data_IF_492730432207
#
_entry.id   IF_492730432207
#
_cell.length_a   1.000
_cell.length_b   1.000
_cell.length_c   1.000
_cell.angle_alpha   90.00
_cell.angle_beta   90.00
_cell.angle_gamma   90.00
#
_symmetry.space_group_name_H-M   'P 1'
#
loop_
_entity.id
_entity.type
_entity.pdbx_description
1 polymer ?
#
# COMPACT_ATOMS: atom_id res chain seq x y z
N UNK A 1 12.17 12.15 5.50
CA UNK A 1 12.41 12.15 6.37
C UNK A 1 13.55 10.48 7.00
N UNK A 2 12.60 9.70 6.70
CA UNK A 2 13.04 8.67 7.15
C UNK A 2 14.28 7.87 6.25
N UNK A 3 14.83 7.88 5.06
CA UNK A 3 15.63 7.82 4.03
C UNK A 3 17.10 8.28 4.01
N UNK A 4 16.97 9.75 4.53
CA UNK A 4 17.40 10.85 5.04
C UNK A 4 18.17 9.96 6.15
N UNK A 5 17.79 9.70 6.92
CA UNK A 5 18.35 9.78 8.33
C UNK A 5 18.76 8.09 8.22
N UNK A 6 18.92 7.67 7.04
CA UNK A 6 19.28 5.98 6.86
C UNK A 6 20.73 6.54 5.95
N UNK A 7 20.36 7.66 5.15
CA UNK A 7 21.43 7.95 4.87
C UNK A 7 22.79 8.74 5.46
N UNK A 8 22.45 9.31 6.29
CA UNK A 8 23.15 10.02 7.23
C UNK A 8 24.07 8.93 8.13
N UNK A 9 22.97 7.74 8.64
CA UNK A 9 23.72 6.58 9.34
C UNK A 9 24.59 5.84 9.11
N UNK A 10 24.39 6.10 7.20
CA UNK A 10 25.55 5.33 6.25
C UNK A 10 26.78 5.22 6.47
N UNK A 11 27.09 7.15 6.35
CA UNK A 11 27.93 7.64 6.04
C UNK A 11 28.89 7.72 7.50
N UNK A 12 28.31 7.62 8.89
CA UNK A 12 29.32 7.13 10.29
C UNK A 12 29.51 6.02 10.07
N UNK A 13 28.60 4.98 9.90
CA UNK A 13 28.93 3.58 9.83
C UNK A 13 28.46 3.10 8.30
N UNK A 14 29.70 2.27 7.61
CA UNK A 14 29.35 2.05 6.11
C UNK A 14 28.58 0.65 5.93
N UNK A 15 28.88 -0.35 7.31
CA UNK A 15 28.59 -1.23 7.81
C UNK A 15 27.10 -1.54 8.19
N UNK A 16 26.60 -0.79 9.11
CA UNK A 16 25.03 -0.23 9.74
C UNK A 16 24.33 -0.95 9.07
N UNK A 17 23.98 -0.75 7.68
CA UNK A 17 22.80 -1.77 6.81
C UNK A 17 23.03 -3.27 7.02
N UNK A 18 24.19 -3.83 7.03
CA UNK A 18 24.70 -5.33 7.14
C UNK A 18 24.67 -5.66 8.44
N UNK A 19 23.88 -5.05 9.79
CA UNK A 19 24.11 -5.24 10.69
C UNK A 19 22.82 -5.74 11.72
N UNK A 20 22.53 -6.82 11.82
CA UNK A 20 20.75 -6.92 12.31
C UNK A 20 20.63 -6.37 13.52
N UNK A 21 19.62 -6.17 13.65
CA UNK A 21 18.96 -5.51 14.86
C UNK A 21 19.14 -6.58 16.00
N UNK A 22 18.60 -6.22 17.17
CA UNK A 22 18.38 -7.24 18.11
C UNK A 22 17.23 -8.05 17.55
N UNK A 23 17.33 -9.00 17.97
CA UNK A 23 16.57 -10.58 17.47
C UNK A 23 16.84 -11.16 16.06
N UNK A 24 18.46 -10.31 15.30
CA UNK A 24 18.52 -11.00 13.66
C UNK A 24 17.90 -10.74 12.93
N UNK A 25 17.04 -9.53 12.80
CA UNK A 25 16.46 -8.82 11.81
C UNK A 25 17.25 -7.45 10.72
N UNK A 26 17.52 -7.78 10.05
CA UNK A 26 18.31 -6.41 8.95
C UNK A 26 17.29 -5.22 8.80
N UNK A 27 17.92 -4.55 8.72
CA UNK A 27 17.01 -2.96 8.58
C UNK A 27 16.21 -3.01 7.42
N UNK A 28 16.89 -3.56 6.22
CA UNK A 28 16.03 -4.32 4.96
C UNK A 28 14.90 -4.44 5.20
N UNK A 29 14.79 -5.83 6.07
CA UNK A 29 13.54 -6.17 6.30
C UNK A 29 12.85 -5.68 7.40
N UNK A 30 13.22 -4.99 8.02
CA UNK A 30 12.27 -3.86 8.66
C UNK A 30 11.55 -2.92 7.68
N UNK A 31 12.04 -2.26 6.65
CA UNK A 31 11.55 -1.67 5.89
C UNK A 31 10.70 -1.85 4.95
N UNK A 32 10.74 -3.58 4.78
CA UNK A 32 9.66 -4.30 3.76
C UNK A 32 8.76 -4.89 4.33
N UNK A 33 9.03 -4.87 5.59
CA UNK A 33 7.68 -5.22 6.72
C UNK A 33 6.48 -4.08 6.84
N UNK A 34 7.46 -2.95 7.47
CA UNK A 34 6.72 -1.52 7.37
C UNK A 34 6.34 -0.70 5.97
N UNK A 35 6.46 -1.21 4.89
CA UNK A 35 5.90 -0.37 3.85
C UNK A 35 6.75 0.92 3.29
N UNK A 36 7.97 0.41 3.67
CA UNK A 36 8.55 1.99 3.66
C UNK A 36 9.65 1.87 2.17
N UNK A 37 8.97 2.02 0.86
CA UNK A 37 9.28 2.10 -0.29
C UNK A 37 10.96 2.30 -1.01
N UNK A 38 11.17 3.55 -0.60
CA UNK A 38 12.18 4.52 -0.65
C UNK A 38 13.59 3.91 0.26
N UNK A 39 13.04 3.81 1.41
CA UNK A 39 13.96 2.80 2.36
C UNK A 39 14.21 1.55 1.76
N UNK A 40 13.68 0.94 1.18
CA UNK A 40 13.73 -0.72 0.88
C UNK A 40 14.87 -0.49 -0.49
N UNK A 41 14.21 0.92 -1.37
CA UNK A 41 15.15 0.41 -2.61
C UNK A 41 16.50 0.79 -2.06
N UNK A 42 16.90 2.35 -1.20
CA UNK A 42 17.90 2.77 -1.00
C UNK A 42 18.82 1.41 -0.03
N UNK A 43 18.40 0.47 0.81
CA UNK A 43 19.01 -0.42 1.11
C UNK A 43 19.38 -1.38 0.87
N UNK A 44 18.55 -2.21 -0.28
CA UNK A 44 18.88 -3.07 -1.17
C UNK A 44 19.84 -2.84 -2.09
N UNK A 45 20.45 -1.34 -2.45
CA UNK A 45 21.71 -1.19 -3.11
C UNK A 45 22.91 -1.05 -2.03
N UNK A 46 22.61 -0.86 -1.46
CA UNK A 46 23.72 -0.34 -0.46
C UNK A 46 23.90 -1.57 0.59
N UNK A 47 23.37 -2.62 0.35
CA UNK A 47 23.46 -3.89 1.08
C UNK A 47 24.39 -4.73 0.63
N UNK A 48 25.28 -4.91 1.10
CA UNK A 48 26.53 -5.53 -0.25
C UNK A 48 26.35 -7.00 0.12
N UNK A 49 25.46 -8.18 1.20
CA UNK A 49 25.40 -8.77 1.42
C UNK A 49 23.95 -9.66 0.47
N UNK A 50 24.37 -9.57 -0.58
CA UNK A 50 23.77 -10.27 -1.87
C UNK A 50 23.25 -11.47 -1.13
N UNK A 51 23.67 -12.57 -0.87
CA UNK A 51 24.21 -14.00 -0.37
C UNK A 51 23.76 -14.09 1.08
N UNK A 52 23.47 -13.33 2.09
CA UNK A 52 23.15 -13.70 3.42
C UNK A 52 21.33 -13.64 3.42
N UNK A 53 20.93 -13.10 2.45
CA UNK A 53 19.08 -12.98 2.12
C UNK A 53 18.73 -14.33 2.83
N UNK A 54 19.09 -15.27 2.53
CA UNK A 54 19.24 -16.95 3.12
C UNK A 54 19.31 -17.23 4.32
N UNK A 55 20.00 -16.60 5.26
CA UNK A 55 20.32 -16.96 6.69
C UNK A 55 19.81 -15.65 8.10
N UNK A 56 19.27 -14.50 7.73
CA UNK A 56 18.94 -13.29 8.74
C UNK A 56 17.72 -13.38 8.46
N UNK A 57 16.83 -14.32 9.18
CA UNK A 57 15.73 -14.87 9.37
C UNK A 57 15.23 -15.02 10.67
N UNK A 58 14.06 -14.22 11.42
CA UNK A 58 13.34 -14.76 12.47
C UNK A 58 13.57 -16.51 12.36
N UNK A 59 13.23 -16.68 13.45
CA UNK A 59 13.05 -18.31 14.04
C UNK A 59 12.14 -18.97 12.73
N UNK A 60 11.81 -18.16 11.66
CA UNK A 60 10.26 -18.66 10.79
C UNK A 60 10.59 -18.87 9.32
N UNK A 61 11.62 -19.02 9.16
CA UNK A 61 12.27 -18.83 7.79
C UNK A 61 11.98 -18.01 6.35
N UNK A 62 11.38 -16.67 7.00
CA UNK A 62 10.76 -15.75 6.11
C UNK A 62 11.58 -15.15 5.67
N UNK A 63 11.82 -14.97 4.21
CA UNK A 63 12.47 -13.83 3.31
C UNK A 63 12.05 -12.80 3.01
N UNK A 64 12.52 -11.68 2.76
CA UNK A 64 12.06 -10.19 2.60
C UNK A 64 10.62 -10.58 1.62
N UNK A 65 10.39 -11.15 0.67
CA UNK A 65 9.02 -11.17 0.16
C UNK A 65 8.05 -12.07 1.14
N UNK A 66 8.21 -12.72 1.74
CA UNK A 66 7.24 -13.24 3.01
C UNK A 66 6.87 -12.06 3.89
N UNK A 67 8.02 -11.52 3.86
CA UNK A 67 7.40 -10.10 5.45
C UNK A 67 6.80 -8.90 4.45
N UNK A 68 6.97 -8.70 3.34
CA UNK A 68 6.23 -7.85 2.84
C UNK A 68 5.13 -8.47 2.43
N UNK A 69 4.63 -9.79 2.33
CA UNK A 69 3.25 -10.40 2.42
C UNK A 69 2.65 -10.80 3.82
N UNK A 70 2.72 -10.50 4.25
CA UNK A 70 2.55 -10.63 5.93
C UNK A 70 1.75 -8.89 5.91
N UNK A 71 0.31 -9.36 6.27
CA UNK A 71 -0.48 -8.16 6.33
C UNK A 71 -0.23 -7.48 8.22
N UNK A 72 0.44 -6.41 8.09
CA UNK A 72 1.04 -5.42 9.10
C UNK A 72 0.31 -5.54 10.87
N UNK A 73 0.57 -6.99 11.23
CA UNK A 73 -0.15 -7.64 12.27
C UNK A 73 1.20 -6.79 13.62
N UNK A 74 0.85 -6.29 14.17
CA UNK A 74 1.78 -6.21 15.41
C UNK A 74 2.87 -7.51 16.37
N UNK A 75 4.27 -7.61 15.87
CA UNK A 75 4.69 -8.53 16.20
C UNK A 75 4.15 -8.82 17.79
N UNK A 76 4.12 -8.22 18.84
CA UNK A 76 3.31 -8.43 20.15
C UNK A 76 2.46 -9.50 20.27
N UNK A 77 1.98 -10.65 19.63
CA UNK A 77 1.48 -11.58 20.04
C UNK A 77 2.88 -13.06 19.83
N UNK A 78 3.89 -12.73 19.69
CA UNK A 78 4.78 -13.92 19.72
C UNK A 78 5.02 -13.99 21.38
N UNK A 79 4.01 -14.86 21.80
CA UNK A 79 4.43 -15.81 23.53
C UNK A 79 5.99 -15.55 23.53
N UNK A 80 6.60 -14.60 24.21
CA UNK A 80 7.41 -14.36 25.71
C UNK A 80 7.41 -14.88 26.37
N UNK A 81 7.77 -15.64 27.15
CA UNK A 81 7.56 -16.11 28.63
C UNK A 81 8.35 -14.90 29.24
N UNK A 82 7.74 -13.50 28.74
CA UNK A 82 8.23 -12.66 29.77
C UNK A 82 7.23 -11.98 30.85
N UNK A 83 7.47 -12.40 32.01
CA UNK A 83 6.47 -12.23 33.09
C UNK A 83 6.21 -10.79 32.84
N UNK A 84 4.75 -10.58 33.22
CA UNK A 84 3.80 -9.50 33.97
C UNK A 84 4.39 -7.79 34.29
N UNK A 85 3.46 -7.16 33.95
CA UNK A 85 3.70 -5.59 33.84
C UNK A 85 4.26 -4.76 33.07
N UNK A 86 3.95 -4.33 32.14
CA UNK A 86 4.14 -3.48 31.07
C UNK A 86 2.55 -3.78 30.15
N UNK A 87 1.36 -3.80 30.79
CA UNK A 87 -0.14 -3.72 29.77
C UNK A 87 0.03 -1.96 29.76
N UNK A 88 0.85 -0.99 29.76
CA UNK A 88 0.16 0.30 29.25
C UNK A 88 1.11 1.11 28.16
N UNK A 89 1.70 0.95 27.57
CA UNK A 89 1.91 1.47 26.39
C UNK A 89 0.82 1.14 24.65
N UNK A 90 -0.03 1.37 25.13
CA UNK A 90 -1.41 0.70 23.44
C UNK A 90 -1.53 2.49 23.35
N UNK A 91 -0.23 3.29 22.68
CA UNK A 91 -0.56 4.82 22.56
C UNK A 91 0.73 5.10 21.83
N UNK A 92 1.36 4.23 21.52
CA UNK A 92 2.51 4.59 20.43
C UNK A 92 2.97 4.24 18.94
N UNK A 93 1.71 3.77 18.41
CA UNK A 93 2.02 3.56 16.60
C UNK A 93 1.13 4.54 16.20
N UNK A 94 1.17 4.97 14.66
CA UNK A 94 0.36 6.52 14.22
C UNK A 94 -0.40 5.14 13.39
N UNK A 95 -1.50 4.56 13.43
CA UNK A 95 -2.43 3.88 12.71
C UNK A 95 -2.78 4.48 11.42
N UNK A 96 -1.67 5.55 10.92
CA UNK A 96 -2.14 6.39 9.96
C UNK A 96 -0.92 6.54 9.04
N UNK A 97 -1.16 6.31 7.75
CA UNK A 97 -2.31 6.93 6.73
C UNK A 97 -3.62 6.05 6.60
N UNK A 98 -4.67 6.48 6.38
CA UNK A 98 -5.85 6.14 5.76
C UNK A 98 -6.88 4.98 6.28
N UNK A 99 -7.06 5.08 7.83
CA UNK A 99 -7.84 4.24 8.48
C UNK A 99 -9.13 4.83 8.23
N UNK A 100 -9.65 4.54 6.75
CA UNK A 100 -10.83 5.39 5.60
C UNK A 100 -10.99 4.33 4.66
N UNK A 101 -9.52 4.03 3.77
CA UNK A 101 -10.10 3.55 2.81
C UNK A 101 -10.60 2.11 2.93
N UNK A 102 -11.89 2.04 2.74
CA UNK A 102 -12.59 0.68 2.38
C UNK A 102 -11.63 -0.69 2.13
N UNK A 103 -11.97 -2.12 2.88
CA UNK A 103 -10.98 -3.17 2.81
C UNK A 103 -10.60 -3.65 1.42
N UNK A 104 -11.95 -2.99 0.38
CA UNK A 104 -10.96 -3.45 -0.88
C UNK A 104 -9.72 -2.46 -1.40
N UNK A 105 -9.66 -1.20 -1.09
CA UNK A 105 -9.02 0.02 -0.91
C UNK A 105 -7.48 -1.13 -0.55
N UNK A 106 -7.50 -1.34 0.80
CA UNK A 106 -6.69 -1.77 1.30
C UNK A 106 -5.73 -3.01 0.76
N UNK A 107 -6.69 -4.03 0.16
CA UNK A 107 -6.39 -5.09 -0.59
C UNK A 107 -5.19 -4.66 -1.39
N UNK A 108 -6.06 -3.48 -2.42
CA UNK A 108 -5.26 -3.14 -3.88
C UNK A 108 -3.64 -2.40 -2.94
N UNK A 109 -3.94 -2.06 -2.20
CA UNK A 109 -2.93 -1.52 -1.67
C UNK A 109 -1.43 -2.34 -1.56
N UNK A 110 -2.01 -3.34 -0.69
CA UNK A 110 -1.12 -4.59 -0.46
C UNK A 110 -0.69 -5.14 -1.59
N UNK A 111 -1.28 -5.70 -2.26
CA UNK A 111 -1.03 -6.22 -3.46
C UNK A 111 0.10 -5.51 -4.09
N UNK A 112 -0.18 -3.72 -3.91
CA UNK A 112 1.04 -2.96 -5.36
C UNK A 112 1.89 -3.00 -4.22
N UNK A 113 2.14 -3.19 -2.66
CA UNK A 113 3.26 -3.24 -2.32
C UNK A 113 3.94 -4.73 -2.10
N UNK A 114 3.38 -5.46 -2.30
CA UNK A 114 4.03 -7.20 -2.60
C UNK A 114 4.57 -6.58 -4.08
N UNK A 115 3.80 -6.85 -4.63
CA UNK A 115 3.95 -6.23 -5.85
C UNK A 115 5.41 -5.82 -6.22
N UNK A 116 5.26 -4.36 -5.87
CA UNK A 116 6.62 -3.83 -5.56
C UNK A 116 7.97 -4.31 -5.46
N UNK A 117 7.65 -5.23 -3.78
CA UNK A 117 9.06 -5.63 -3.42
C UNK A 117 9.39 -7.16 -4.25
N UNK A 118 8.33 -7.34 -4.70
CA UNK A 118 8.77 -8.33 -5.73
C UNK A 118 9.62 -8.44 -7.32
N UNK A 119 9.47 -6.64 -7.46
CA UNK A 119 10.35 -6.52 -8.52
C UNK A 119 11.89 -5.66 -8.01
N UNK A 120 11.88 -5.96 -7.08
CA UNK A 120 13.61 -5.08 -6.12
C UNK A 120 14.06 -6.34 -6.07
N UNK A 121 13.41 -8.15 -5.71
CA UNK A 121 14.11 -8.75 -5.38
C UNK A 121 14.05 -9.81 -6.30
N UNK A 122 15.34 -10.43 -6.29
CA UNK A 122 15.51 -11.91 -7.15
C UNK A 122 14.68 -12.71 -7.52
N UNK A 123 14.48 -13.51 -8.85
CA UNK A 123 13.54 -14.01 -8.85
C UNK A 123 13.49 -15.54 -8.27
N UNK A 124 15.24 -16.07 -7.39
CA UNK A 124 14.93 -16.69 -6.48
C UNK A 124 13.79 -16.94 -5.77
N UNK A 125 14.07 -15.86 -4.50
CA UNK A 125 12.97 -15.60 -3.44
C UNK A 125 11.71 -15.81 -3.37
N UNK A 126 10.76 -15.86 -4.76
CA UNK A 126 10.03 -16.11 -5.05
C UNK A 126 9.08 -17.73 -5.27
N UNK A 127 9.94 -19.05 -5.10
CA UNK A 127 10.10 -20.18 -4.73
C UNK A 127 10.41 -20.33 -3.74
N UNK A 128 11.16 -19.73 -3.01
CA UNK A 128 11.78 -20.10 -1.44
C UNK A 128 10.73 -20.33 -0.64
N UNK A 129 10.86 -21.43 0.28
CA UNK A 129 9.88 -21.73 0.71
C UNK A 129 10.60 -21.42 2.81
N UNK A 130 9.15 -20.88 3.30
CA UNK A 130 9.52 -20.52 4.62
C UNK A 130 9.65 -21.60 5.61
N UNK A 131 9.86 -21.96 6.89
CA UNK A 131 9.74 -23.09 7.78
C UNK A 131 8.17 -24.00 7.95
N UNK A 132 7.68 -22.90 7.66
CA UNK A 132 6.28 -23.37 7.33
C UNK A 132 6.10 -24.44 5.63
N UNK A 133 6.76 -24.28 5.27
CA UNK A 133 6.48 -24.98 4.48
C UNK A 133 6.28 -23.96 2.96
N UNK A 134 5.57 -22.88 3.08
CA UNK A 134 5.25 -21.40 2.34
C UNK A 134 5.91 -20.95 1.59
N UNK A 135 5.56 -20.56 0.11
CA UNK A 135 6.09 -19.59 -0.83
C UNK A 135 5.52 -18.43 0.05
N UNK A 136 6.53 -16.74 -0.93
CA UNK A 136 5.51 -16.27 -0.66
C UNK A 136 4.26 -15.52 -0.68
N UNK A 137 3.70 -15.96 -2.07
CA UNK A 137 2.21 -16.12 -2.88
C UNK A 137 1.71 -16.80 -2.14
N UNK A 138 1.76 -17.81 -1.40
CA UNK A 138 1.03 -18.44 -0.63
C UNK A 138 0.82 -17.90 0.64
N UNK A 139 2.14 -17.56 1.43
CA UNK A 139 1.15 -16.84 2.76
C UNK A 139 0.94 -15.62 2.80
N UNK A 140 1.27 -14.71 1.43
CA UNK A 140 0.55 -13.70 1.55
C UNK A 140 -0.73 -13.75 1.41
N UNK A 141 -1.30 -15.12 -0.02
CA UNK A 141 -2.92 -15.06 0.18
C UNK A 141 -3.88 -15.95 0.67
N UNK A 142 -2.88 -16.22 2.51
CA UNK A 142 -3.41 -16.46 3.36
C UNK A 142 -3.57 -15.45 4.38
N UNK A 143 -2.31 -14.80 4.79
CA UNK A 143 -2.98 -13.79 5.90
C UNK A 143 -3.41 -12.73 5.12
N UNK A 144 -3.93 -12.40 4.02
CA UNK A 144 -4.92 -12.06 3.28
C UNK A 144 -6.53 -12.31 2.92
N UNK A 145 -6.87 -13.35 3.26
CA UNK A 145 -7.83 -14.34 2.74
C UNK A 145 -9.18 -13.08 3.54
N UNK A 146 -9.10 -13.11 4.86
CA UNK A 146 -10.19 -12.40 5.33
C UNK A 146 -10.44 -10.74 4.80
N UNK A 147 -9.16 -10.14 4.50
CA UNK A 147 -9.05 -8.83 3.81
C UNK A 147 -9.57 -8.61 2.17
N UNK A 148 -9.07 -10.04 1.39
CA UNK A 148 -9.97 -9.96 0.44
C UNK A 148 -11.61 -10.83 0.61
N UNK A 149 -11.97 -10.97 1.42
CA UNK A 149 -13.34 -11.32 1.36
C UNK A 149 -14.18 -10.10 2.05
N UNK A 150 -13.62 -9.18 2.88
CA UNK A 150 -14.07 -7.95 3.45
C UNK A 150 -14.32 -7.25 2.12
N UNK A 151 -13.28 -6.93 1.38
CA UNK A 151 -13.09 -6.20 -0.16
C UNK A 151 -14.20 -6.47 -1.16
N UNK A 152 -13.79 -7.54 -1.36
CA UNK A 152 -15.37 -8.32 -1.85
C UNK A 152 -16.53 -7.88 -1.78
N UNK A 153 -16.83 -8.38 -0.16
CA UNK A 153 -17.96 -7.24 0.18
C UNK A 153 -18.42 -6.11 0.02
N UNK A 154 -17.50 -5.01 0.21
CA UNK A 154 -17.47 -3.64 0.35
C UNK A 154 -17.75 -2.97 -1.19
N UNK A 155 -17.11 -3.46 -2.12
CA UNK A 155 -17.10 -4.00 -3.61
C UNK A 155 -18.88 -3.89 -4.12
N UNK A 156 -19.18 -4.60 -3.57
CA UNK A 156 -20.25 -5.81 -3.67
C UNK A 156 -21.54 -4.22 -3.44
N UNK A 157 -21.53 -3.89 -2.20
CA UNK A 157 -21.90 -3.43 -1.17
C UNK A 157 -21.96 -1.48 -2.17
N UNK A 158 -21.18 -0.87 -2.44
CA UNK A 158 -20.54 0.33 -3.33
C UNK A 158 -21.45 0.04 -4.39
N UNK A 159 -21.36 -1.42 -5.43
CA UNK A 159 -21.76 -1.00 -6.69
C UNK A 159 -23.00 -1.16 -6.37
N UNK A 160 -24.42 -2.00 -5.67
CA UNK A 160 -25.35 -1.81 -5.31
C UNK A 160 -26.39 -0.45 -5.18
N UNK A 161 -25.12 0.14 -4.32
CA UNK A 161 -25.47 1.86 -3.77
C UNK A 161 -25.61 2.22 -5.05
N UNK A 162 -24.81 1.96 -6.06
CA UNK A 162 -24.55 3.20 -7.19
C UNK A 162 -25.34 2.64 -8.37
N UNK A 163 -26.10 1.11 -8.02
CA UNK A 163 -27.04 0.70 -9.13
C UNK A 163 -28.29 1.29 -8.70
N UNK A 164 -28.16 2.05 -7.33
CA UNK A 164 -29.72 2.44 -6.59
C UNK A 164 -29.49 3.93 -8.07
N UNK A 165 -28.70 4.48 -7.47
CA UNK A 165 -29.07 5.94 -8.27
C UNK A 165 -28.72 5.85 -9.71
N UNK A 166 -28.08 4.81 -10.09
CA UNK A 166 -28.02 4.78 -11.69
C UNK A 166 -29.53 4.62 -12.44
N UNK A 167 -30.49 3.69 -11.32
CA UNK A 167 -32.13 3.17 -11.52
C UNK A 167 -32.67 4.04 -11.30
N UNK A 168 -32.59 5.23 -10.51
CA UNK A 168 -33.05 6.06 -9.92
C UNK A 168 -33.09 7.37 -10.97
N UNK A 169 -31.60 7.73 -11.76
CA UNK A 169 -31.59 8.65 -12.42
C UNK A 169 -32.38 8.16 -13.98
N UNK A 170 -32.39 6.69 -13.95
CA UNK A 170 -33.04 6.04 -15.45
C UNK A 170 -34.02 6.28 -15.68
N UNK A 171 -34.83 6.05 -13.88
CA UNK A 171 -36.46 6.23 -14.19
C UNK A 171 -36.87 7.78 -14.17
N UNK A 172 -36.05 8.49 -13.65
CA UNK A 172 -36.32 10.12 -13.64
C UNK A 172 -36.11 10.58 -15.61
N UNK A 173 -35.25 9.75 -15.97
CA UNK A 173 -35.20 10.04 -17.60
C UNK A 173 -36.44 9.08 -18.55
N UNK A 174 -37.07 8.31 -17.91
CA UNK A 174 -37.51 7.57 -18.35
C UNK A 174 -39.03 7.63 -18.48
N UNK A 175 -39.71 7.91 -16.97
CA UNK A 175 -40.69 8.07 -16.63
C UNK A 175 -41.23 9.51 -16.44
N UNK A 176 -40.72 10.30 -16.63
CA UNK A 176 -41.09 11.60 -15.94
C UNK A 176 -40.33 12.96 -16.31
N UNK A 177 -39.94 12.87 -18.04
CA UNK A 177 -39.97 13.91 -18.35
C UNK A 177 -39.88 14.40 -19.97
N UNK A 178 -41.46 14.14 -20.46
CA UNK A 178 -42.13 15.26 -21.37
C UNK A 178 -42.18 16.36 -21.17
N UNK A 179 -42.86 16.51 -20.03
CA UNK A 179 -43.30 18.19 -19.31
C UNK A 179 -42.12 19.58 -19.45
N UNK A 180 -40.87 19.08 -18.69
CA UNK A 180 -39.90 19.95 -18.40
C UNK A 180 -38.86 20.09 -19.51
N UNK A 181 -38.70 19.19 -20.15
CA UNK A 181 -38.11 19.00 -21.83
C UNK A 181 -38.35 20.01 -22.67
N UNK A 182 -39.47 20.11 -22.51
CA UNK A 182 -40.20 21.19 -23.97
C UNK A 182 -40.06 22.85 -23.24
N UNK A 183 -39.39 22.71 -22.24
CA UNK A 183 -39.06 24.34 -21.57
C UNK A 183 -37.23 24.00 -22.12
N UNK A 184 -37.39 25.92 -22.81
CA UNK A 184 -35.35 26.05 -23.60
C UNK A 184 -35.20 26.01 -22.36
N UNK A 185 -35.24 26.81 -20.95
CA UNK A 185 -34.00 26.52 -19.72
C UNK A 185 -33.84 25.66 -18.91
N UNK A 186 -34.72 24.33 -19.58
CA UNK A 186 -33.96 22.98 -18.76
C UNK A 186 -33.06 22.36 -19.55
N UNK A 187 -33.65 22.71 -20.91
CA UNK A 187 -32.21 21.93 -21.95
C UNK A 187 -31.16 22.88 -21.85
N UNK A 188 -31.18 24.39 -21.83
CA UNK A 188 -29.88 24.58 -21.40
C UNK A 188 -28.76 24.12 -19.97
N UNK A 189 -29.61 24.03 -19.39
CA UNK A 189 -29.34 23.79 -18.18
C UNK A 189 -28.65 22.41 -17.95
N UNK A 190 -29.57 21.34 -18.97
CA UNK A 190 -28.84 19.95 -18.86
C UNK A 190 -27.55 19.94 -19.73
N UNK A 191 -27.36 20.81 -20.54
CA UNK A 191 -26.69 21.16 -21.63
C UNK A 191 -24.93 21.64 -20.77
N UNK A 192 -25.94 22.59 -20.08
CA UNK A 192 -24.85 23.26 -18.92
C UNK A 192 -24.07 22.92 -17.94
N UNK A 193 -24.97 21.83 -17.15
CA UNK A 193 -24.67 21.01 -16.70
C UNK A 193 -23.53 19.57 -16.75
N UNK A 194 -23.97 19.36 -18.02
CA UNK A 194 -22.87 18.38 -18.56
C UNK A 194 -21.66 19.05 -19.11
N UNK A 195 -21.24 20.12 -19.25
CA UNK A 195 -20.03 20.97 -19.79
C UNK A 195 -19.63 21.56 -18.76
N UNK A 196 -20.41 21.48 -17.47
CA UNK A 196 -19.47 21.89 -16.37
C UNK A 196 -18.89 20.52 -15.64
N UNK A 197 -19.54 19.46 -15.84
CA UNK A 197 -19.39 18.26 -15.10
C UNK A 197 -17.95 17.88 -16.28
N UNK A 198 -17.67 18.12 -17.28
CA UNK A 198 -16.57 17.82 -18.34
C UNK A 198 -15.42 18.81 -18.02
N UNK A 199 -15.59 20.18 -17.82
CA UNK A 199 -15.11 20.42 -17.63
C UNK A 199 -14.04 20.62 -16.46
N UNK A 200 -15.20 20.48 -15.12
CA UNK A 200 -14.53 19.96 -13.70
C UNK A 200 -13.47 18.43 -13.87
N UNK A 201 -13.69 17.54 -14.78
CA UNK A 201 -12.95 16.19 -15.18
C UNK A 201 -11.46 16.70 -15.14
N UNK A 202 -12.13 17.50 -16.86
CA UNK A 202 -10.37 17.65 -17.17
C UNK A 202 -9.70 18.93 -16.13
N UNK A 203 -10.23 19.38 -15.20
CA UNK A 203 -9.76 20.45 -14.58
C UNK A 203 -9.16 19.78 -13.37
N UNK A 204 -9.39 18.79 -12.91
CA UNK A 204 -9.02 17.67 -12.03
C UNK A 204 -7.71 16.93 -12.77
N UNK A 205 -7.96 16.34 -13.97
CA UNK A 205 -7.30 15.50 -14.39
C UNK A 205 -5.89 16.48 -15.00
N UNK A 206 -6.07 17.67 -15.04
CA UNK A 206 -4.61 18.56 -15.38
C UNK A 206 -4.24 18.63 -14.37
N UNK A 207 -4.57 19.28 -12.98
CA UNK A 207 -3.91 18.95 -12.00
C UNK A 207 -3.35 17.75 -11.00
N UNK A 208 -3.99 16.60 -11.12
CA UNK A 208 -3.26 15.46 -10.92
C UNK A 208 -2.10 15.33 -11.78
N UNK A 209 -2.16 15.75 -13.11
CA UNK A 209 -0.96 15.61 -14.22
C UNK A 209 0.39 16.59 -14.06
N UNK A 210 -0.14 17.83 -13.26
CA UNK A 210 0.95 18.86 -12.21
C UNK A 210 1.05 18.23 -11.70
N UNK A 211 0.87 17.60 -10.43
CA UNK A 211 0.87 16.91 -9.46
C UNK A 211 1.78 15.85 -9.37
N UNK A 212 2.07 14.89 -10.49
CA UNK A 212 2.32 14.14 -11.02
C UNK A 212 3.96 14.03 -11.68
N UNK A 213 3.55 15.62 -12.41
CA UNK A 213 4.84 15.81 -13.05
C UNK A 213 6.12 16.16 -11.93
N UNK A 214 5.20 17.56 -11.34
CA UNK A 214 6.62 17.65 -10.07
C UNK A 214 7.18 16.78 -8.85
N UNK A 215 6.31 16.00 -9.03
CA UNK A 215 6.88 14.46 -8.36
C UNK A 215 8.16 13.68 -8.46
N UNK A 216 7.84 13.47 -10.17
CA UNK A 216 8.86 12.77 -11.03
C UNK A 216 10.33 13.85 -11.28
N UNK A 217 9.97 14.99 -11.14
CA UNK A 217 10.74 15.93 -11.44
C UNK A 217 12.04 15.90 -9.96
N UNK A 218 11.19 15.78 -8.84
CA UNK A 218 12.17 15.84 -7.34
C UNK A 218 12.80 14.43 -6.84
N UNK A 219 12.33 13.33 -7.83
CA UNK A 219 13.08 12.28 -7.56
C UNK A 219 14.56 12.42 -8.57
N UNK A 220 14.16 13.18 -10.09
CA UNK A 220 15.10 13.26 -10.93
C UNK A 220 16.67 14.32 -10.14
N UNK A 221 15.52 15.40 -9.45
CA UNK A 221 16.88 16.36 -8.76
C UNK A 221 17.95 15.76 -7.55
N UNK A 222 17.05 14.89 -7.16
CA UNK A 222 18.00 14.39 -5.72
C UNK A 222 18.92 12.89 -6.61
N UNK A 223 18.97 12.67 -7.65
CA UNK A 223 19.80 12.38 -8.66
C UNK A 223 20.92 12.60 -9.21
N UNK A 224 21.21 13.75 -9.00
CA UNK A 224 21.71 14.77 -9.96
C UNK A 224 22.87 15.35 -9.44
N UNK A 225 22.67 15.35 -7.74
CA UNK A 225 23.89 15.36 -6.90
C UNK A 225 24.45 14.57 -5.62
#
# INVERSE_FOLDING_TARGET
MHVEIAKELRVRDKNLPNIPCDGGILPISMAALFGHKVVVSYLFEVTTIKNLFIQIIGTDGNNILHLAGKLGQPILNRKTNFSTDQQKEEKIMPPSFLRISGAALQMQREILWFTEVEKIVPPIYHKLRNNDGKTPNELFTEEHKLLLKEGKRWMKDAANSYMIVATLIATMVDNGIPILLKLNGFTVFIISDAVALFSSIVSIIMFLSILTSLYDNDTRKSSSA
#
